data_IF_314740207462
#
_entry.id   IF_314740207462
#
_cell.length_a   1.000
_cell.length_b   1.000
_cell.length_c   1.000
_cell.angle_alpha   90.00
_cell.angle_beta   90.00
_cell.angle_gamma   90.00
#
_symmetry.space_group_name_H-M   'P 1'
#
loop_
_entity.id
_entity.type
_entity.pdbx_description
1 polymer ?
#
# COMPACT_ATOMS: atom_id res chain seq x y z
N UNK A 1 0.65 11.84 8.30
CA UNK A 1 1.68 12.95 7.07
C UNK A 1 0.78 13.42 6.01
N UNK A 2 1.23 14.31 5.75
CA UNK A 2 0.87 14.70 4.35
C UNK A 2 1.69 14.56 3.67
N UNK A 3 1.96 13.80 2.34
CA UNK A 3 2.90 14.06 1.49
C UNK A 3 2.31 14.88 0.66
N UNK A 4 3.09 15.93 -0.38
CA UNK A 4 3.19 16.68 -1.06
C UNK A 4 4.02 17.15 -1.79
N UNK A 5 3.97 16.84 -3.20
CA UNK A 5 5.40 16.57 -3.91
C UNK A 5 4.79 16.98 -4.96
N UNK A 6 4.61 18.11 -5.51
CA UNK A 6 3.84 18.94 -6.83
C UNK A 6 4.50 18.02 -8.16
N UNK A 7 5.20 17.44 -8.48
CA UNK A 7 5.43 16.41 -9.54
C UNK A 7 4.71 15.14 -9.50
N UNK A 8 4.26 14.76 -8.15
CA UNK A 8 3.30 13.82 -7.98
C UNK A 8 2.30 13.55 -7.65
N UNK A 9 1.93 14.40 -6.92
CA UNK A 9 0.39 14.49 -6.28
C UNK A 9 -0.72 14.85 -7.22
N UNK A 10 -2.07 14.67 -7.02
CA UNK A 10 -2.45 15.03 -7.97
C UNK A 10 -2.49 14.32 -9.31
N UNK A 11 -2.12 13.06 -9.58
CA UNK A 11 -2.01 12.49 -10.93
C UNK A 11 -0.33 12.70 -11.09
N UNK A 12 -0.16 13.81 -11.01
CA UNK A 12 1.03 14.50 -11.88
C UNK A 12 1.90 13.04 -12.09
N UNK A 13 2.40 12.26 -11.42
CA UNK A 13 3.10 11.08 -11.63
C UNK A 13 3.37 10.46 -12.78
N UNK A 14 2.15 10.70 -13.61
CA UNK A 14 1.66 10.18 -14.78
C UNK A 14 2.90 10.85 -15.84
N UNK A 15 3.06 11.86 -15.79
CA UNK A 15 3.79 12.74 -16.83
C UNK A 15 5.44 12.98 -17.11
N UNK A 16 6.33 12.27 -15.36
CA UNK A 16 7.15 12.00 -15.48
C UNK A 16 7.91 10.78 -16.29
N UNK A 17 9.23 11.16 -16.74
CA UNK A 17 9.58 9.81 -17.48
C UNK A 17 9.57 8.41 -16.70
N UNK A 18 9.52 8.38 -15.90
CA UNK A 18 9.84 7.19 -14.57
C UNK A 18 8.24 6.46 -14.04
N UNK A 19 7.18 7.14 -15.13
CA UNK A 19 5.85 6.48 -14.38
C UNK A 19 5.37 5.38 -13.79
N UNK A 20 6.54 4.06 -14.96
CA UNK A 20 6.26 2.98 -14.74
C UNK A 20 6.88 2.54 -13.77
N UNK A 21 8.19 2.96 -13.45
CA UNK A 21 8.73 2.75 -11.65
C UNK A 21 8.28 3.58 -10.63
N UNK A 22 7.53 4.42 -11.05
CA UNK A 22 6.57 4.97 -10.03
C UNK A 22 5.64 4.67 -9.40
N UNK A 23 4.73 3.86 -10.30
CA UNK A 23 3.82 3.09 -9.89
C UNK A 23 4.20 1.69 -9.35
N UNK A 24 5.48 1.05 -9.84
CA UNK A 24 5.69 0.24 -8.97
C UNK A 24 6.18 0.43 -7.48
N UNK A 25 6.68 1.54 -7.19
CA UNK A 25 6.85 1.86 -5.64
C UNK A 25 6.33 1.96 -5.37
N UNK A 26 4.75 2.60 -6.01
CA UNK A 26 3.37 3.00 -4.87
C UNK A 26 2.81 1.29 -4.98
N UNK A 27 2.95 0.51 -5.69
CA UNK A 27 2.39 -1.10 -5.62
C UNK A 27 2.70 -1.22 -3.92
N UNK A 28 4.49 -1.28 -3.93
CA UNK A 28 5.45 -2.35 -3.37
C UNK A 28 4.98 -1.62 -1.71
N UNK A 29 4.74 -0.01 -2.11
CA UNK A 29 4.20 0.48 -0.95
C UNK A 29 3.15 -0.41 -0.23
N UNK A 30 2.06 -0.40 -1.25
CA UNK A 30 0.69 -0.59 -0.73
C UNK A 30 0.44 -2.43 -0.71
N UNK A 31 1.49 -2.71 -0.99
CA UNK A 31 1.95 -4.69 -0.68
C UNK A 31 2.74 -5.37 0.19
N UNK A 32 3.98 -4.56 0.70
CA UNK A 32 4.85 -5.08 1.21
C UNK A 32 4.58 -4.46 2.78
N UNK A 33 3.61 -4.46 3.71
CA UNK A 33 3.58 -4.33 4.98
C UNK A 33 2.58 -5.39 5.64
N UNK A 34 2.23 -5.67 7.12
CA UNK A 34 2.02 -6.31 7.63
C UNK A 34 0.60 -5.41 8.36
N UNK A 35 0.31 -4.42 7.28
CA UNK A 35 -1.20 -3.63 8.35
C UNK A 35 -2.20 -3.91 7.65
N UNK A 36 -3.22 -3.90 8.41
CA UNK A 36 -4.75 -4.53 8.32
C UNK A 36 -5.73 -3.08 8.27
N UNK A 37 -6.63 -3.09 7.06
CA UNK A 37 -7.56 -2.32 7.33
C UNK A 37 -8.25 -2.18 8.07
N UNK A 38 -9.23 -1.29 9.16
CA UNK A 38 -10.27 -1.47 9.83
C UNK A 38 -10.79 -0.19 9.55
N UNK A 39 -12.15 -0.97 9.15
CA UNK A 39 -12.92 -0.11 8.53
C UNK A 39 -14.48 0.04 9.21
N UNK A 40 -14.19 1.62 9.74
CA UNK A 40 -15.53 1.87 10.66
C UNK A 40 -16.49 1.76 9.79
N UNK A 41 -17.31 0.86 10.82
CA UNK A 41 -19.17 0.39 10.01
C UNK A 41 -19.84 1.57 10.20
N UNK A 42 -19.60 3.16 10.67
CA UNK A 42 -20.29 4.22 10.50
C UNK A 42 -20.55 4.98 9.58
N UNK A 43 -19.26 5.43 9.25
CA UNK A 43 -18.51 6.40 8.56
C UNK A 43 -18.26 5.88 6.73
N UNK A 44 -17.50 4.60 6.54
CA UNK A 44 -17.59 3.53 5.65
C UNK A 44 -15.42 3.78 5.87
N UNK A 45 -15.36 4.99 6.61
CA UNK A 45 -13.37 5.47 6.52
C UNK A 45 -12.74 3.79 6.85
N UNK A 46 -11.78 4.24 5.88
CA UNK A 46 -10.65 2.31 6.27
C UNK A 46 -9.14 3.49 6.80
N UNK A 47 -9.52 2.90 8.13
CA UNK A 47 -8.10 3.48 8.58
C UNK A 47 -7.41 1.86 8.51
N UNK A 48 -6.06 2.16 8.15
CA UNK A 48 -4.71 1.19 8.05
C UNK A 48 -4.05 1.08 9.31
N UNK A 49 -4.09 0.27 10.29
CA UNK A 49 -3.47 -0.14 11.37
C UNK A 49 -2.30 -1.31 10.95
N UNK A 50 -0.94 -0.72 11.57
CA UNK A 50 0.04 -1.53 10.87
C UNK A 50 1.30 -1.85 12.73
N UNK A 51 2.04 -2.94 12.64
CA UNK A 51 3.14 -2.99 13.88
C UNK A 51 3.63 -2.07 14.10
N UNK A 52 4.12 -1.33 12.93
CA UNK A 52 5.45 -0.13 13.29
C UNK A 52 4.61 1.38 12.94
N UNK A 53 4.99 2.69 13.22
CA UNK A 53 4.32 3.75 12.92
C UNK A 53 4.86 4.23 11.03
N UNK A 54 6.02 3.36 11.16
CA UNK A 54 6.58 3.53 9.72
C UNK A 54 5.95 2.97 8.45
N UNK A 55 5.40 1.62 8.53
CA UNK A 55 4.62 0.86 8.12
C UNK A 55 3.52 1.48 7.61
N UNK A 56 2.26 2.20 8.81
CA UNK A 56 1.54 2.98 8.55
C UNK A 56 1.67 4.44 7.98
N UNK A 57 2.92 4.83 7.73
CA UNK A 57 2.60 5.64 7.21
C UNK A 57 3.31 6.09 5.51
N UNK A 58 3.59 4.87 4.76
CA UNK A 58 4.27 4.20 4.18
C UNK A 58 2.70 3.58 3.55
N UNK A 59 2.11 2.95 3.74
CA UNK A 59 0.06 2.68 3.52
C UNK A 59 -0.32 3.68 3.12
N UNK A 60 -0.30 4.26 4.06
CA UNK A 60 -1.22 5.86 3.98
C UNK A 60 -0.80 6.37 2.71
N UNK A 61 0.59 6.47 2.52
CA UNK A 61 1.24 7.39 1.19
C UNK A 61 0.43 6.97 0.18
N UNK A 62 0.30 5.27 0.16
CA UNK A 62 -0.07 4.60 -0.87
C UNK A 62 -1.26 5.06 -1.46
N UNK A 63 -2.30 5.03 -0.37
CA UNK A 63 -3.74 5.23 -0.23
C UNK A 63 -3.84 6.78 -0.56
N UNK A 64 -2.75 7.55 -0.60
CA UNK A 64 -3.27 8.98 -0.73
C UNK A 64 -2.47 8.99 -2.08
N UNK A 65 -2.02 8.29 -2.90
CA UNK A 65 -1.73 8.13 -4.64
C UNK A 65 -3.15 7.42 -5.30
N UNK A 66 -3.69 7.05 -4.64
CA UNK A 66 -4.78 5.81 -5.10
C UNK A 66 -3.86 4.59 -5.09
N UNK A 67 -3.36 4.22 -4.29
CA UNK A 67 -3.16 2.67 -3.79
C UNK A 67 -3.68 2.08 -2.97
N UNK A 68 -5.10 1.92 -2.55
CA UNK A 68 -5.74 1.77 -1.38
C UNK A 68 -6.14 0.23 -0.83
N UNK A 69 -5.37 -0.08 0.22
CA UNK A 69 -5.99 -1.15 0.19
C UNK A 69 -7.10 -1.61 1.20
N UNK A 70 -7.76 -2.28 0.28
CA UNK A 70 -9.52 -2.88 0.75
C UNK A 70 -9.84 -3.96 1.55
N UNK A 71 -8.84 -4.88 1.68
CA UNK A 71 -8.99 -5.56 2.50
C UNK A 71 -7.72 -6.92 2.63
N UNK A 72 -7.44 -7.87 2.87
CA UNK A 72 -6.99 -9.07 3.18
C UNK A 72 -7.49 -10.39 3.34
N UNK A 73 -8.48 -10.76 2.87
CA UNK A 73 -8.93 -11.98 2.63
C UNK A 73 -8.26 -13.36 2.53
N UNK A 74 -8.03 -14.51 3.35
CA UNK A 74 -7.44 -15.76 3.15
C UNK A 74 -6.28 -15.73 2.08
N UNK A 75 -5.34 -15.10 2.90
CA UNK A 75 -4.25 -15.18 1.98
C UNK A 75 -4.14 -14.03 0.76
N UNK A 76 -4.99 -13.13 0.58
CA UNK A 76 -5.09 -12.31 -0.67
C UNK A 76 -4.91 -11.04 0.31
N UNK A 77 -4.33 -9.51 -0.68
CA UNK A 77 -4.49 -8.88 -0.93
C UNK A 77 -5.78 -8.39 -1.90
N UNK A 78 -6.63 -6.98 -1.34
CA UNK A 78 -7.62 -6.75 -2.20
C UNK A 78 -7.09 -4.84 -2.17
N UNK A 79 -6.52 -4.62 -3.48
CA UNK A 79 -5.83 -3.26 -3.89
C UNK A 79 -7.20 -2.37 -4.71
N UNK A 80 -7.67 -1.61 -4.14
CA UNK A 80 -7.92 -0.54 -5.39
C UNK A 80 -6.78 0.56 -5.83
N UNK A 81 -6.07 0.33 -7.18
CA UNK A 81 -5.43 1.10 -7.91
C UNK A 81 -6.03 1.96 -8.69
N UNK A 82 -5.71 3.30 -8.46
CA UNK A 82 -6.54 4.21 -9.73
C UNK A 82 -7.81 4.10 -10.12
N UNK A 83 -8.72 3.31 -9.12
CA UNK A 83 -10.45 2.92 -9.23
C UNK A 83 -10.44 1.79 -9.88
N UNK A 84 -9.25 0.76 -10.21
CA UNK A 84 -9.58 -0.14 -10.62
C UNK A 84 -9.40 -1.23 -9.31
N UNK A 85 -10.01 -2.02 -9.38
CA UNK A 85 -9.88 -3.35 -7.95
C UNK A 85 -9.00 -4.67 -8.39
N UNK A 86 -7.84 -4.36 -7.64
CA UNK A 86 -6.72 -5.37 -8.37
C UNK A 86 -6.65 -6.57 -6.71
N UNK A 87 -6.49 -7.60 -7.22
CA UNK A 87 -6.42 -9.25 -6.55
C UNK A 87 -5.22 -9.82 -6.45
N UNK A 88 -4.17 -9.46 -5.15
CA UNK A 88 -2.81 -10.10 -5.14
C UNK A 88 -2.61 -11.33 -4.53
N UNK A 89 -2.49 -12.88 -5.14
CA UNK A 89 -2.19 -13.60 -4.15
C UNK A 89 -0.72 -13.61 -3.52
N UNK A 90 -1.29 -13.67 -2.21
CA UNK A 90 0.19 -13.65 -1.19
C UNK A 90 0.52 -15.19 -1.47
N UNK A 91 2.03 -15.81 -1.84
CA UNK A 91 2.64 -16.82 -2.25
C UNK A 91 3.81 -16.88 -0.49
N UNK A 92 4.02 -15.72 -0.38
CA UNK A 92 4.87 -15.97 1.28
C UNK A 92 5.13 -14.68 1.62
N UNK A 93 5.04 -14.78 3.13
CA UNK A 93 5.16 -13.61 4.00
C UNK A 93 6.68 -13.32 4.40
N UNK A 94 7.63 -12.88 4.24
CA UNK A 94 8.61 -12.75 5.25
C UNK A 94 8.47 -12.01 6.14
N UNK A 95 8.03 -11.91 7.35
CA UNK A 95 7.88 -10.81 7.96
C UNK A 95 9.53 -10.20 8.72
N UNK A 96 9.44 -8.98 9.38
CA UNK A 96 10.52 -8.24 9.96
C UNK A 96 11.15 -8.94 10.90
N UNK A 97 12.27 -9.13 10.88
CA UNK A 97 13.12 -9.54 12.17
C UNK A 97 14.72 -9.11 12.32
N UNK A 98 14.73 -8.58 13.34
CA UNK A 98 15.89 -7.42 13.73
C UNK A 98 16.87 -8.25 12.83
N UNK A 99 17.42 -9.67 12.93
CA UNK A 99 19.09 -9.96 12.19
C UNK A 99 18.49 -9.32 10.44
N UNK A 100 17.37 -10.10 10.18
CA UNK A 100 17.19 -9.84 8.46
C UNK A 100 16.91 -8.26 8.17
N UNK A 101 17.00 -7.05 9.36
CA UNK A 101 16.33 -5.66 8.98
C UNK A 101 15.47 -5.43 7.69
N UNK A 102 14.83 -6.61 7.05
CA UNK A 102 14.20 -6.47 6.01
C UNK A 102 12.94 -7.13 6.51
N UNK A 103 11.48 -6.80 5.91
CA UNK A 103 10.45 -7.17 5.30
C UNK A 103 10.48 -7.96 3.87
N UNK A 104 10.07 -8.92 3.34
CA UNK A 104 9.63 -9.31 2.13
C UNK A 104 8.25 -10.24 1.89
N UNK A 105 7.53 -9.60 0.96
CA UNK A 105 6.22 -10.18 0.57
C UNK A 105 6.66 -11.10 -0.65
N UNK A 106 5.96 -12.16 -1.23
CA UNK A 106 6.09 -12.47 -2.91
C UNK A 106 4.24 -12.66 -2.95
N UNK A 107 3.97 -12.20 -4.28
CA UNK A 107 2.53 -12.31 -4.90
C UNK A 107 2.12 -12.55 -6.17
N UNK A 108 1.20 -13.00 -6.23
CA UNK A 108 1.05 -13.30 -8.17
C UNK A 108 -0.20 -12.53 -8.33
#
# INVERSE_FOLDING_TARGET
VKFVDPRIDDGAWHNEPGEAAIQELFLLMALCHDAIPDVNPQTGEVNLQAQSPDETALVTAADHFHFSLKGCPNDTMVLDVEGVEQVYEVLAKLAFDSTRKRMSVIVR
#
